data_IF_302799544420
#
_entry.id   IF_302799544420
#
_cell.length_a   1.000
_cell.length_b   1.000
_cell.length_c   1.000
_cell.angle_alpha   90.00
_cell.angle_beta   90.00
_cell.angle_gamma   90.00
#
_symmetry.space_group_name_H-M   'P 1'
#
loop_
_entity.id
_entity.type
_entity.pdbx_description
1 polymer ?
#
# COMPACT_ATOMS: atom_id res chain seq x y z
N UNK A 1 5.64 -24.82 -17.35
CA UNK A 1 4.30 -24.84 -17.76
C UNK A 1 3.75 -23.89 -19.15
N UNK A 2 3.79 -24.26 -20.10
CA UNK A 2 3.30 -23.73 -21.52
C UNK A 2 2.03 -22.62 -21.16
N UNK A 3 2.61 -21.16 -21.73
CA UNK A 3 1.11 -20.75 -21.09
C UNK A 3 0.73 -20.30 -22.46
N UNK A 4 -0.83 -21.07 -22.53
CA UNK A 4 -1.59 -21.22 -23.16
C UNK A 4 -2.73 -19.93 -23.64
N UNK A 5 -3.67 -20.01 -24.11
CA UNK A 5 -4.83 -19.13 -24.17
C UNK A 5 -4.67 -17.71 -24.16
N UNK A 6 -3.15 -17.08 -24.22
CA UNK A 6 -2.93 -15.55 -24.46
C UNK A 6 -2.18 -15.10 -25.39
N UNK A 7 -2.29 -13.79 -25.89
CA UNK A 7 -2.27 -12.97 -27.13
C UNK A 7 -0.24 -13.67 -27.35
N UNK A 8 -0.15 -13.42 -26.16
CA UNK A 8 1.74 -13.49 -26.00
C UNK A 8 1.77 -15.08 -25.24
N UNK A 9 1.80 -15.64 -25.27
CA UNK A 9 1.41 -17.46 -25.22
C UNK A 9 1.18 -17.63 -26.50
N UNK A 10 0.40 -17.15 -27.15
CA UNK A 10 0.37 -17.73 -29.14
C UNK A 10 1.39 -16.88 -29.82
N UNK A 11 2.11 -15.87 -29.40
CA UNK A 11 3.10 -15.12 -30.21
C UNK A 11 4.51 -15.84 -29.96
N UNK A 12 4.67 -16.02 -28.90
CA UNK A 12 5.79 -16.33 -28.64
C UNK A 12 6.51 -17.94 -28.60
N UNK A 13 5.49 -18.33 -28.58
CA UNK A 13 5.74 -19.89 -28.70
C UNK A 13 4.85 -20.59 -30.09
N UNK A 14 4.23 -19.92 -30.54
CA UNK A 14 4.34 -20.48 -32.07
C UNK A 14 2.73 -21.76 -31.75
N UNK A 15 1.95 -21.64 -31.07
CA UNK A 15 0.74 -23.01 -31.23
C UNK A 15 -0.18 -22.58 -32.05
N UNK A 16 -0.29 -23.37 -32.20
CA UNK A 16 -1.58 -23.43 -33.61
C UNK A 16 -2.65 -23.62 -33.50
N UNK A 17 -2.86 -24.21 -32.28
CA UNK A 17 -4.35 -24.55 -31.48
C UNK A 17 -5.81 -23.88 -31.58
N UNK A 18 -6.52 -24.07 -31.40
CA UNK A 18 -7.68 -23.08 -31.36
C UNK A 18 -7.67 -21.61 -30.61
N UNK A 19 -7.53 -22.40 -29.17
CA UNK A 19 -7.14 -21.49 -28.01
C UNK A 19 -6.27 -20.65 -28.13
N UNK A 20 -5.18 -20.40 -29.35
CA UNK A 20 -4.56 -19.49 -29.09
C UNK A 20 -4.84 -18.63 -30.52
N UNK A 21 -5.18 -19.57 -31.95
CA UNK A 21 -5.83 -18.97 -32.67
C UNK A 21 -7.00 -17.71 -32.73
N UNK A 22 -8.00 -17.67 -31.60
CA UNK A 22 -8.95 -17.33 -31.48
C UNK A 22 -9.02 -15.86 -30.32
N UNK A 23 -7.45 -16.24 -29.45
CA UNK A 23 -7.09 -14.71 -29.31
C UNK A 23 -6.25 -14.00 -29.84
N UNK A 24 -5.57 -14.25 -30.69
CA UNK A 24 -5.01 -13.49 -31.94
C UNK A 24 -5.89 -12.73 -32.86
N UNK A 25 -7.18 -13.85 -33.30
CA UNK A 25 -7.85 -13.55 -34.31
C UNK A 25 -8.66 -12.19 -33.71
N UNK A 26 -9.29 -12.09 -32.39
CA UNK A 26 -9.56 -11.23 -31.25
C UNK A 26 -9.26 -9.67 -31.27
N UNK A 27 -8.28 -9.85 -30.84
CA UNK A 27 -6.96 -8.66 -30.98
C UNK A 27 -6.49 -8.27 -31.99
N UNK A 28 -6.41 -8.90 -33.59
CA UNK A 28 -6.40 -8.73 -34.69
C UNK A 28 -7.63 -7.69 -35.02
N UNK A 29 -8.97 -8.02 -34.55
CA UNK A 29 -10.20 -7.80 -34.99
C UNK A 29 -10.58 -6.46 -34.30
N UNK A 30 -10.02 -6.47 -32.78
CA UNK A 30 -10.21 -5.37 -32.04
C UNK A 30 -9.32 -4.20 -32.52
N UNK A 31 -8.37 -4.29 -32.93
CA UNK A 31 -7.26 -3.53 -33.60
C UNK A 31 -7.76 -2.63 -35.08
N UNK A 32 -8.00 -3.92 -35.76
CA UNK A 32 -8.96 -3.29 -36.98
C UNK A 32 -9.44 -2.18 -36.90
N UNK A 33 -10.95 -2.51 -36.02
CA UNK A 33 -12.28 -1.53 -35.66
C UNK A 33 -11.57 -0.23 -34.82
N UNK A 34 -10.72 -0.42 -34.09
CA UNK A 34 -9.88 0.73 -33.35
C UNK A 34 -9.20 1.65 -34.55
N UNK A 35 -8.23 1.65 -35.22
CA UNK A 35 -7.88 1.74 -36.48
C UNK A 35 -9.14 2.59 -37.66
N UNK A 36 -10.02 1.85 -37.75
CA UNK A 36 -11.24 2.11 -38.50
C UNK A 36 -11.37 3.41 -38.26
N UNK A 37 -11.75 3.55 -36.81
CA UNK A 37 -12.06 4.66 -35.59
C UNK A 37 -11.09 5.65 -35.23
N UNK A 38 -10.13 5.77 -36.01
CA UNK A 38 -9.15 6.79 -36.11
C UNK A 38 -8.38 6.63 -34.19
N UNK A 39 -9.15 5.66 -33.33
CA UNK A 39 -8.70 6.08 -31.87
C UNK A 39 -7.60 4.99 -31.40
N UNK A 40 -6.70 4.28 -32.35
CA UNK A 40 -6.09 3.45 -32.54
C UNK A 40 -4.79 4.27 -32.16
N UNK A 41 -4.41 4.22 -30.52
CA UNK A 41 -3.11 4.80 -30.28
C UNK A 41 -2.24 3.93 -29.18
N UNK A 42 -1.56 3.02 -30.31
CA UNK A 42 -1.02 1.94 -29.01
C UNK A 42 0.13 2.36 -27.88
N UNK A 43 0.40 3.93 -27.68
CA UNK A 43 1.56 4.07 -27.21
C UNK A 43 0.92 5.22 -25.94
N UNK A 44 1.31 5.26 -24.59
CA UNK A 44 0.85 6.06 -24.03
C UNK A 44 2.21 7.63 -23.88
N UNK A 45 1.82 8.44 -23.18
CA UNK A 45 2.67 9.78 -22.57
C UNK A 45 3.55 8.73 -21.55
N UNK A 46 4.88 8.72 -22.10
CA UNK A 46 5.75 8.24 -21.51
C UNK A 46 6.63 9.43 -20.41
N UNK A 47 6.88 10.58 -20.81
CA UNK A 47 7.30 11.84 -20.00
C UNK A 47 6.43 12.23 -18.82
N UNK A 48 4.87 11.81 -19.32
CA UNK A 48 3.73 12.44 -17.65
C UNK A 48 4.26 10.54 -17.00
N UNK A 49 4.05 10.07 -17.40
CA UNK A 49 4.23 8.63 -16.41
C UNK A 49 5.37 8.83 -15.72
N UNK A 50 6.62 9.24 -17.03
CA UNK A 50 7.79 9.39 -15.67
C UNK A 50 7.73 10.22 -14.51
N UNK A 51 7.12 11.36 -15.12
CA UNK A 51 6.96 12.74 -14.06
C UNK A 51 6.25 12.45 -13.05
N UNK A 52 5.07 11.52 -12.91
CA UNK A 52 3.68 10.96 -11.84
C UNK A 52 4.67 9.72 -11.17
N UNK A 53 5.60 9.02 -11.80
CA UNK A 53 6.03 8.15 -10.63
C UNK A 53 6.92 8.82 -9.92
N UNK A 54 7.50 10.19 -10.77
CA UNK A 54 8.90 10.59 -9.30
C UNK A 54 8.09 11.16 -8.35
N UNK A 55 6.88 11.97 -8.91
CA UNK A 55 5.81 12.52 -8.05
C UNK A 55 5.40 11.86 -6.88
N UNK A 56 5.32 10.42 -7.06
CA UNK A 56 4.80 9.39 -6.02
C UNK A 56 6.06 8.70 -5.32
N UNK A 57 7.16 8.78 -5.93
CA UNK A 57 8.12 8.31 -5.11
C UNK A 57 8.55 9.58 -4.39
N UNK A 58 8.63 10.60 -4.14
CA UNK A 58 8.55 11.72 -3.32
C UNK A 58 8.12 11.70 -2.52
N UNK A 59 6.90 11.69 -2.88
CA UNK A 59 5.68 11.11 -1.48
C UNK A 59 5.84 10.08 -1.03
N UNK A 60 6.67 9.20 -0.71
CA UNK A 60 7.25 8.27 -0.54
C UNK A 60 7.05 6.96 -0.89
N UNK A 61 6.58 6.79 -1.96
CA UNK A 61 5.86 5.36 -2.62
C UNK A 61 7.10 4.42 -3.30
N UNK A 62 6.90 2.86 -3.19
CA UNK A 62 8.40 2.59 -3.84
C UNK A 62 7.32 2.24 -5.30
N UNK A 63 8.58 2.34 -6.34
CA UNK A 63 8.35 1.82 -7.57
C UNK A 63 7.60 0.28 -7.73
N UNK A 64 7.81 -0.56 -6.69
CA UNK A 64 7.10 -1.60 -6.56
C UNK A 64 5.74 -1.37 -5.86
N UNK A 65 5.30 -0.40 -4.83
CA UNK A 65 4.23 -0.29 -4.56
C UNK A 65 2.81 0.44 -5.46
N UNK A 66 3.93 1.27 -6.50
CA UNK A 66 3.39 1.63 -7.59
C UNK A 66 2.82 0.78 -8.44
N UNK A 67 3.58 0.00 -8.83
CA UNK A 67 3.48 -1.14 -9.87
C UNK A 67 1.93 -2.16 -9.23
N UNK A 68 2.22 -2.08 -8.03
CA UNK A 68 0.86 -2.79 -7.56
C UNK A 68 -0.10 -2.34 -7.14
N UNK A 69 -0.28 -1.03 -7.11
CA UNK A 69 -1.63 0.31 -7.39
C UNK A 69 -2.06 0.55 -8.49
N UNK A 70 -1.38 0.07 -9.51
CA UNK A 70 -1.36 0.46 -11.11
C UNK A 70 -1.98 -1.30 -11.51
N UNK A 71 -1.83 -2.01 -11.19
CA UNK A 71 -1.83 -3.14 -11.80
C UNK A 71 -0.93 -3.49 -12.97
N UNK A 72 0.65 -3.21 -12.79
CA UNK A 72 1.20 -2.92 -13.44
C UNK A 72 2.51 -3.88 -13.21
N UNK A 73 2.94 -5.04 -14.00
CA UNK A 73 4.14 -5.90 -13.25
C UNK A 73 5.75 -5.18 -13.67
N UNK A 74 6.43 -5.68 -12.34
CA UNK A 74 7.46 -5.34 -11.53
C UNK A 74 8.62 -5.37 -13.06
N UNK A 75 8.34 -6.15 -13.93
CA UNK A 75 9.30 -5.97 -14.84
C UNK A 75 9.41 -4.36 -15.64
N UNK A 76 8.28 -3.83 -15.93
CA UNK A 76 7.65 -3.00 -16.21
C UNK A 76 8.05 -1.49 -15.68
N UNK A 77 7.41 -1.82 -14.26
CA UNK A 77 8.20 -0.77 -13.50
C UNK A 77 9.75 -0.44 -13.13
N UNK A 78 10.67 -1.84 -13.10
CA UNK A 78 11.58 -1.92 -12.78
C UNK A 78 12.65 -0.83 -14.23
N UNK A 79 12.22 -0.98 -15.92
CA UNK A 79 12.29 -0.11 -16.78
C UNK A 79 11.95 1.26 -16.97
N UNK A 80 10.70 1.55 -16.02
CA UNK A 80 10.69 2.64 -16.00
C UNK A 80 11.17 3.36 -14.96
N UNK A 81 11.71 2.76 -14.07
CA UNK A 81 12.72 3.52 -12.64
C UNK A 81 14.01 2.91 -13.75
N UNK A 82 14.88 2.21 -14.22
CA UNK A 82 15.79 2.17 -15.04
C UNK A 82 15.82 3.43 -16.17
N UNK A 83 14.95 3.77 -16.60
CA UNK A 83 14.98 4.97 -17.54
C UNK A 83 15.05 4.17 -18.85
N UNK A 84 15.01 2.95 -18.98
CA UNK A 84 14.94 2.09 -20.03
C UNK A 84 13.73 1.75 -20.89
N UNK A 85 13.04 2.19 -20.80
CA UNK A 85 11.70 2.60 -21.52
C UNK A 85 11.89 3.66 -22.80
N UNK A 86 11.84 3.43 -24.56
CA UNK A 86 11.77 4.40 -25.07
C UNK A 86 10.28 4.64 -25.36
N UNK A 87 9.16 3.92 -25.18
CA UNK A 87 7.85 3.47 -25.51
C UNK A 87 6.73 2.80 -24.07
N UNK A 88 5.73 3.89 -23.76
CA UNK A 88 5.18 2.70 -22.67
C UNK A 88 4.01 2.25 -23.40
N UNK A 89 3.26 1.38 -23.00
CA UNK A 89 1.68 0.95 -23.78
C UNK A 89 0.94 2.00 -23.02
N UNK A 90 -0.02 2.71 -23.83
CA UNK A 90 -1.33 3.25 -23.96
C UNK A 90 -2.08 3.13 -22.63
N UNK A 91 -2.37 1.37 -22.47
CA UNK A 91 -3.42 0.60 -21.31
C UNK A 91 -1.98 0.88 -19.80
N UNK A 92 -0.95 0.71 -19.83
CA UNK A 92 0.25 0.61 -19.04
C UNK A 92 0.37 2.09 -18.54
N UNK A 93 0.46 3.08 -19.50
CA UNK A 93 0.62 4.70 -18.70
C UNK A 93 -0.79 4.97 -18.72
N UNK A 94 -1.92 4.84 -18.46
CA UNK A 94 -3.07 5.08 -18.49
C UNK A 94 -3.74 4.31 -16.96
N UNK A 95 -3.14 3.27 -16.73
CA UNK A 95 -2.74 2.55 -15.44
C UNK A 95 -2.01 3.41 -14.12
N UNK A 96 -0.82 3.64 -14.61
CA UNK A 96 -0.13 4.23 -13.76
C UNK A 96 -0.30 5.95 -13.35
N UNK A 97 -0.69 6.45 -14.56
CA UNK A 97 -1.22 7.76 -14.35
C UNK A 97 -2.77 7.93 -13.73
N UNK A 98 -3.55 6.53 -13.64
CA UNK A 98 -4.36 6.70 -12.50
C UNK A 98 -4.47 6.09 -11.41
N UNK A 99 -2.95 6.23 -10.61
CA UNK A 99 -2.47 5.70 -9.62
C UNK A 99 -3.04 7.09 -8.59
N UNK A 100 -3.99 7.19 -7.36
CA UNK A 100 -4.04 8.06 -6.72
C UNK A 100 -3.46 8.26 -5.44
N UNK A 101 -3.45 9.32 -4.86
CA UNK A 101 -2.68 9.29 -3.21
C UNK A 101 -3.22 8.66 -2.27
N UNK A 102 -4.97 8.73 -2.30
CA UNK A 102 -5.65 7.73 -1.50
C UNK A 102 -5.07 6.55 -1.36
N UNK A 103 -4.63 5.23 -1.98
CA UNK A 103 -4.19 4.29 -2.49
C UNK A 103 -2.92 4.15 -2.28
N UNK A 104 -2.24 5.05 -0.91
CA UNK A 104 -0.93 4.27 -0.23
C UNK A 104 -0.33 2.40 -0.08
N UNK A 105 -0.04 2.34 -1.18
CA UNK A 105 0.67 0.89 -1.17
C UNK A 105 1.98 0.55 -0.86
N UNK A 106 2.25 -0.41 0.17
CA UNK A 106 3.58 -0.59 0.59
C UNK A 106 3.72 -1.32 2.20
N UNK A 107 4.98 -0.73 2.54
CA UNK A 107 5.18 -0.75 3.74
C UNK A 107 5.95 0.72 4.13
N UNK A 108 5.12 0.69 5.55
CA UNK A 108 5.52 1.98 6.05
C UNK A 108 6.77 1.75 7.63
N UNK A 109 7.63 2.77 7.93
CA UNK A 109 8.01 2.40 9.65
C UNK A 109 6.72 1.80 10.57
N UNK A 110 7.03 1.30 11.18
CA UNK A 110 5.98 0.66 12.49
C UNK A 110 6.21 1.41 13.95
N UNK A 111 7.16 2.25 13.55
CA UNK A 111 7.30 3.12 14.80
C UNK A 111 5.77 4.02 15.29
N UNK A 112 5.33 4.33 14.60
CA UNK A 112 4.29 5.34 14.32
C UNK A 112 2.30 4.81 15.00
N UNK A 113 2.71 3.35 14.37
CA UNK A 113 1.87 2.45 14.56
C UNK A 113 1.85 1.98 15.42
N UNK A 114 2.99 1.31 16.46
CA UNK A 114 3.92 0.59 17.72
C UNK A 114 3.69 2.04 18.43
N UNK A 115 3.60 2.91 18.74
CA UNK A 115 3.42 4.36 19.42
C UNK A 115 1.84 4.46 19.81
N UNK A 116 1.15 4.27 18.53
CA UNK A 116 -0.58 4.15 19.06
C UNK A 116 -1.32 3.34 19.58
N UNK A 117 -0.38 1.78 19.48
CA UNK A 117 -1.18 0.73 20.10
C UNK A 117 -0.74 0.82 21.56
N UNK A 118 0.84 0.86 21.63
CA UNK A 118 0.89 1.19 22.77
C UNK A 118 0.45 2.56 24.45
N UNK A 119 0.23 3.29 23.80
CA UNK A 119 -0.47 4.26 24.10
C UNK A 119 -2.20 3.70 24.19
N UNK A 120 -2.73 3.45 23.58
CA UNK A 120 -3.90 3.19 23.33
C UNK A 120 -3.90 1.87 24.84
N UNK A 121 -3.01 1.05 24.78
CA UNK A 121 -2.62 -0.02 25.64
C UNK A 121 -2.71 0.89 27.16
N UNK A 122 -1.88 1.85 27.70
CA UNK A 122 -1.94 2.86 28.57
C UNK A 122 -2.85 3.43 28.90
N UNK A 123 -4.02 3.61 28.21
CA UNK A 123 -5.07 4.24 28.53
C UNK A 123 -6.05 3.26 28.68
N UNK A 124 -5.68 1.67 28.50
CA UNK A 124 -6.69 0.54 28.90
C UNK A 124 -7.59 0.40 27.74
N UNK A 125 -7.14 0.53 26.46
CA UNK A 125 -7.59 -0.32 25.36
C UNK A 125 -6.85 -1.58 25.17
N UNK A 126 -7.71 -2.80 25.20
CA UNK A 126 -7.29 -4.24 24.98
C UNK A 126 -7.18 -4.07 22.79
N UNK A 127 -6.47 -5.41 22.83
CA UNK A 127 -6.72 -5.82 20.93
C UNK A 127 -7.64 -6.01 20.57
N UNK A 128 -8.67 -6.52 21.37
CA UNK A 128 -9.92 -6.93 20.96
C UNK A 128 -11.02 -5.94 20.37
N UNK A 129 -11.35 -4.48 21.04
CA UNK A 129 -11.60 -3.42 20.77
C UNK A 129 -11.15 -2.46 19.64
N UNK A 130 -9.83 -2.43 19.89
CA UNK A 130 -8.82 -1.77 18.72
C UNK A 130 -9.37 -2.87 17.23
N UNK A 131 -9.58 -3.75 17.25
CA UNK A 131 -9.58 -4.83 16.24
C UNK A 131 -10.79 -4.60 15.90
N UNK A 132 -12.17 -4.69 16.69
CA UNK A 132 -13.51 -4.40 16.54
C UNK A 132 -13.53 -3.41 15.84
N UNK A 133 -12.69 -2.08 15.87
CA UNK A 133 -12.87 -0.20 15.75
C UNK A 133 -12.17 -0.44 14.06
N UNK A 134 -10.84 -1.15 13.98
CA UNK A 134 -9.85 -0.92 13.12
C UNK A 134 -10.29 -2.24 11.67
N UNK A 135 -10.93 -2.88 11.85
CA UNK A 135 -10.89 -4.18 10.54
C UNK A 135 -9.58 -5.00 10.92
N UNK A 136 -8.35 -4.96 11.44
CA UNK A 136 -7.36 -5.36 11.59
C UNK A 136 -6.99 -6.74 12.35
N UNK A 137 -6.76 -7.66 12.54
CA UNK A 137 -6.85 -8.98 13.22
C UNK A 137 -6.10 -8.82 14.33
N UNK A 138 -6.70 -9.28 15.46
CA UNK A 138 -5.58 -8.93 17.02
C UNK A 138 -4.16 -9.77 17.12
N UNK A 139 -3.76 -10.49 15.76
CA UNK A 139 -2.98 -11.45 16.16
C UNK A 139 -1.65 -10.53 15.48
N UNK A 140 -2.10 -9.50 14.02
CA UNK A 140 -1.57 -8.64 13.57
C UNK A 140 -1.16 -7.12 14.71
N UNK A 141 -2.23 -7.18 15.44
CA UNK A 141 -1.98 -5.66 16.24
C UNK A 141 -1.20 -6.33 17.23
N UNK A 142 -1.31 -7.28 17.58
CA UNK A 142 -0.40 -8.10 18.51
C UNK A 142 1.47 -8.18 17.73
N UNK A 143 1.69 -8.52 17.14
CA UNK A 143 2.85 -8.65 16.09
C UNK A 143 3.43 -7.06 16.62
N UNK A 144 2.44 -5.93 16.38
CA UNK A 144 2.75 -4.78 16.27
C UNK A 144 3.35 -4.24 17.52
N UNK A 145 2.16 -4.50 18.08
CA UNK A 145 2.03 -3.80 19.46
C UNK A 145 3.63 -4.18 20.58
N UNK A 146 3.65 -5.08 19.98
CA UNK A 146 5.14 -6.01 20.77
C UNK A 146 6.59 -5.48 20.48
N UNK A 147 6.76 -5.03 19.40
CA UNK A 147 7.69 -4.62 18.58
C UNK A 147 8.44 -5.23 17.73
N UNK A 148 7.52 -6.69 17.34
CA UNK A 148 8.15 -7.66 16.52
C UNK A 148 8.44 -7.49 15.09
N UNK A 149 8.09 -6.33 15.10
CA UNK A 149 7.52 -5.65 13.51
C UNK A 149 8.62 -4.72 13.24
N UNK A 150 9.52 -4.32 12.68
CA UNK A 150 9.99 -2.84 12.27
C UNK A 150 9.14 -2.14 10.62
N UNK A 151 8.36 -2.73 10.47
CA UNK A 151 7.64 -2.38 9.39
C UNK A 151 5.69 -3.06 8.99
N UNK A 152 5.18 -1.73 8.92
CA UNK A 152 4.03 -2.04 8.92
C UNK A 152 3.23 -1.92 7.63
N UNK A 153 2.40 -2.77 7.24
CA UNK A 153 1.61 -1.98 5.57
C UNK A 153 0.52 -1.35 5.84
N UNK A 154 1.04 -0.18 5.17
CA UNK A 154 -0.09 1.03 5.30
C UNK A 154 -1.57 1.03 4.92
N UNK A 155 -2.00 0.13 4.63
CA UNK A 155 -3.39 0.30 5.19
C UNK A 155 -3.54 -0.27 6.19
N UNK A 156 -2.84 -0.94 7.26
CA UNK A 156 -2.95 -1.59 8.77
C UNK A 156 -2.42 -0.39 9.59
N UNK A 157 -1.37 0.86 9.19
CA UNK A 157 -0.86 1.98 9.80
C UNK A 157 -1.68 2.46 9.71
N UNK A 158 -2.65 3.07 8.51
CA UNK A 158 -3.92 3.88 7.97
C UNK A 158 -5.12 3.54 9.09
N UNK A 159 -5.19 2.54 8.62
CA UNK A 159 -6.61 1.91 9.95
C UNK A 159 -6.28 1.92 11.48
N UNK A 160 -5.13 1.60 11.89
CA UNK A 160 -4.89 2.18 13.32
C UNK A 160 -4.68 3.33 13.25
N UNK A 161 -4.21 4.45 12.72
CA UNK A 161 -4.67 5.88 12.87
C UNK A 161 -5.42 6.22 12.43
N UNK A 162 -6.50 5.70 11.98
CA UNK A 162 -7.90 6.21 11.90
C UNK A 162 -8.90 6.19 12.81
N UNK A 163 -8.68 5.22 13.63
CA UNK A 163 -9.00 5.07 15.05
C UNK A 163 -8.86 5.42 16.44
N UNK A 164 -7.41 5.98 15.96
CA UNK A 164 -6.93 6.50 17.66
C UNK A 164 -7.47 7.38 18.52
N UNK A 165 -7.52 8.55 17.66
CA UNK A 165 -8.43 9.46 18.33
C UNK A 165 -9.89 9.33 19.12
N UNK A 166 -10.19 8.65 18.25
CA UNK A 166 -11.45 8.24 18.44
C UNK A 166 -11.72 7.38 20.14
N UNK A 167 -11.03 6.37 19.73
CA UNK A 167 -10.75 5.35 21.05
C UNK A 167 -9.97 5.95 22.07
N UNK A 168 -9.48 7.07 22.14
CA UNK A 168 -8.90 7.83 23.23
C UNK A 168 -9.88 8.91 24.15
N UNK A 169 -11.05 9.09 23.30
CA UNK A 169 -11.94 10.13 23.58
C UNK A 169 -12.84 9.10 23.83
N UNK A 170 -13.00 7.85 23.71
CA UNK A 170 -14.35 6.75 23.74
C UNK A 170 -13.81 6.35 25.18
N UNK A 171 -12.99 5.87 25.53
CA UNK A 171 -12.05 5.50 26.54
C UNK A 171 -12.50 3.70 26.77
N UNK A 172 -11.58 3.24 27.79
CA UNK A 172 -11.75 1.69 27.51
C UNK A 172 -13.10 0.99 28.06
N UNK A 173 -13.61 0.11 26.60
CA UNK A 173 -15.04 -0.57 26.73
C UNK A 173 -15.08 -1.97 27.56
N UNK A 174 -13.61 -2.09 28.00
CA UNK A 174 -13.14 -4.15 28.43
C UNK A 174 -13.26 -3.61 29.97
N UNK A 175 -14.11 -4.86 30.59
CA UNK A 175 -13.91 -5.01 31.63
C UNK A 175 -12.11 -5.62 32.37
N UNK A 176 -10.94 -5.77 31.42
CA UNK A 176 -9.99 -6.03 31.54
C UNK A 176 -9.14 -4.73 31.37
N UNK A 177 -9.64 -3.41 31.04
CA UNK A 177 -9.11 -2.44 30.77
C UNK A 177 -7.30 -1.88 31.88
N UNK A 178 -8.46 -2.18 33.41
CA UNK A 178 -7.48 -1.86 34.47
C UNK A 178 -6.14 -3.06 34.31
N UNK A 179 -6.20 -4.31 34.00
CA UNK A 179 -4.87 -5.20 33.38
C UNK A 179 -3.98 -4.86 32.56
N UNK A 180 -4.67 -4.35 31.54
CA UNK A 180 -4.05 -3.67 30.16
C UNK A 180 -3.13 -2.54 30.40
N UNK A 181 -4.22 -1.83 31.37
CA UNK A 181 -2.89 -0.56 31.46
C UNK A 181 -2.01 -0.84 32.46
N UNK A 182 -2.15 -1.63 33.70
CA UNK A 182 -0.96 -2.39 34.70
C UNK A 182 -0.14 -2.70 33.65
N UNK A 183 -0.28 -3.63 32.69
CA UNK A 183 0.94 -4.53 31.88
C UNK A 183 1.42 -3.64 31.10
N UNK A 184 0.89 -2.48 30.67
CA UNK A 184 1.69 -1.21 29.51
C UNK A 184 2.41 -1.01 30.32
N UNK A 185 2.07 0.08 31.73
CA UNK A 185 2.56 0.80 32.60
C UNK A 185 4.16 0.24 33.54
N UNK A 186 4.00 -1.00 33.63
CA UNK A 186 4.68 -1.83 34.19
C UNK A 186 6.47 -2.43 32.56
N UNK A 187 5.87 -2.15 31.46
CA UNK A 187 6.05 -2.62 30.32
C UNK A 187 6.76 -1.77 30.02
N UNK A 188 6.94 -0.06 30.72
CA UNK A 188 7.51 1.01 30.75
C UNK A 188 7.04 1.94 29.02
N UNK A 189 5.78 1.60 28.51
CA UNK A 189 5.18 2.34 27.45
C UNK A 189 4.52 3.75 27.85
N UNK A 190 4.59 4.57 26.77
CA UNK A 190 5.10 5.49 27.09
C UNK A 190 3.01 6.07 26.81
N UNK A 191 2.00 7.39 27.69
CA UNK A 191 1.16 7.68 27.44
C UNK A 191 0.89 8.53 26.05
N UNK A 192 -0.28 8.82 25.51
CA UNK A 192 -0.57 9.72 24.40
C UNK A 192 0.14 10.80 24.42
N UNK A 193 0.00 11.19 25.75
CA UNK A 193 0.98 12.68 26.15
C UNK A 193 2.20 12.74 25.46
N UNK A 194 2.73 11.89 25.76
CA UNK A 194 4.09 11.91 25.16
C UNK A 194 4.47 12.17 23.91
N UNK A 195 3.92 12.36 23.18
CA UNK A 195 3.56 12.11 21.75
C UNK A 195 3.04 12.83 20.90
N UNK A 196 3.63 13.94 20.25
CA UNK A 196 3.23 14.82 18.86
C UNK A 196 1.92 14.14 18.01
N UNK A 197 0.83 15.09 17.42
CA UNK A 197 0.55 14.78 16.50
C UNK A 197 2.34 14.56 15.07
N UNK A 198 3.40 15.37 15.45
CA UNK A 198 4.23 15.63 14.35
C UNK A 198 5.19 14.41 14.56
N UNK A 199 5.12 14.28 15.67
CA UNK A 199 6.18 13.18 16.49
C UNK A 199 6.00 11.83 16.33
N UNK A 200 4.99 11.37 16.28
CA UNK A 200 4.40 10.18 16.66
C UNK A 200 4.66 8.95 15.68
N UNK A 201 5.10 9.54 14.22
CA UNK A 201 5.33 8.74 12.95
C UNK A 201 6.86 8.84 12.59
N UNK A 202 7.45 9.73 13.24
CA UNK A 202 9.21 9.97 13.00
C UNK A 202 10.00 8.85 13.86
N UNK A 203 10.55 7.81 12.85
CA UNK A 203 11.51 6.65 13.35
C UNK A 203 12.35 7.28 14.54
N UNK A 204 12.84 8.45 14.03
CA UNK A 204 13.78 9.00 15.22
C UNK A 204 13.42 9.78 15.86
N UNK A 205 12.38 9.99 16.12
CA UNK A 205 11.70 11.08 17.46
C UNK A 205 11.57 10.41 18.70
N UNK A 206 12.07 11.20 19.84
CA UNK A 206 12.06 10.64 21.49
C UNK A 206 10.34 10.87 21.76
N UNK A 207 10.28 10.36 23.03
CA UNK A 207 8.88 10.52 23.52
C UNK A 207 9.64 12.27 24.43
N UNK A 208 8.26 13.29 24.34
CA UNK A 208 8.66 14.34 24.66
C UNK A 208 8.85 15.45 23.41
N UNK A 209 9.39 14.89 22.70
CA UNK A 209 10.19 15.42 21.42
C UNK A 209 8.41 16.54 21.14
N UNK A 210 8.51 17.50 21.80
CA UNK A 210 7.87 19.22 21.16
C UNK A 210 8.31 19.49 20.02
N UNK A 211 7.41 19.73 18.58
CA UNK A 211 8.00 19.56 17.62
C UNK A 211 8.15 21.31 17.58
N UNK A 212 9.75 21.63 17.19
CA UNK A 212 10.55 22.85 17.65
C UNK A 212 9.77 23.15 16.17
#
# INVERSE_FOLDING_TARGET
>A
MTVHGTYSGAKSKGCRDECCKSVVRAYDQHRRRQIAYGRWNPWGDLEAVTAHVAFLVDLGWTHSGIGVAAGVGEHTMRKIRNHQLRKVRAQDADKILGVRLSQRAGFVPASGTVRRLRALAVEGHGLIPISAASGVSQSALGYLRSGARTWAQVPVADAVAGVYERLLAEGPSSPRARIVRADAIAAGWEPPAAWSRFTIDDPGANPMDTAA
#
